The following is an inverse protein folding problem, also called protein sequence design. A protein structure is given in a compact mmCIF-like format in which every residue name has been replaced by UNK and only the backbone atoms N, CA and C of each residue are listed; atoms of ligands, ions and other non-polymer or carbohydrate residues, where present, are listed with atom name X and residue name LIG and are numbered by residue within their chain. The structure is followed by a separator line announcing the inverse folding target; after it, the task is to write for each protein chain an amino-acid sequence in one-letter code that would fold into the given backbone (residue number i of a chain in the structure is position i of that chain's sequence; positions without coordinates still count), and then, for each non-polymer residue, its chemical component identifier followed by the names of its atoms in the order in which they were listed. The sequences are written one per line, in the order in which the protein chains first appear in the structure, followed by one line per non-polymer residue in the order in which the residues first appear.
data_IF_460372317406
#
_entry.id   IF_460372317406
#
_cell.length_a   1.000
_cell.length_b   1.000
_cell.length_c   1.000
_cell.angle_alpha   90.00
_cell.angle_beta   90.00
_cell.angle_gamma   90.00
#
_symmetry.space_group_name_H-M   'P 1'
#
loop_
_entity.id
_entity.type
_entity.pdbx_description
1 polymer ?
#
# COMPACT_ATOMS: atom_id res chain seq x y z
N UNK A 1 -33.84 64.04 3.88
CA UNK A 1 -34.62 64.00 3.42
C UNK A 1 -34.14 62.48 3.15
N UNK A 2 -34.99 61.41 3.95
CA UNK A 2 -34.49 59.77 3.31
C UNK A 2 -33.77 59.05 3.31
N UNK A 3 -32.96 58.65 4.19
CA UNK A 3 -33.19 57.14 4.46
C UNK A 3 -33.09 56.07 3.51
N UNK A 4 -31.59 54.94 3.46
CA UNK A 4 -31.50 54.06 2.83
C UNK A 4 -30.57 53.42 3.40
N UNK A 5 -31.72 52.24 4.31
CA UNK A 5 -30.62 51.07 4.76
C UNK A 5 -30.20 50.19 3.72
N UNK A 6 -28.35 49.63 3.82
CA UNK A 6 -28.44 48.33 2.90
C UNK A 6 -27.28 47.81 4.48
N UNK A 7 -27.71 47.17 5.46
CA UNK A 7 -26.92 46.42 6.09
C UNK A 7 -26.42 45.17 5.27
N UNK A 8 -25.13 45.18 4.79
CA UNK A 8 -24.20 43.85 4.05
C UNK A 8 -23.91 43.35 4.99
N UNK A 9 -25.28 41.68 5.35
CA UNK A 9 -24.47 40.47 6.28
C UNK A 9 -23.66 40.07 5.55
N UNK A 10 -22.24 39.88 6.00
CA UNK A 10 -21.28 39.25 5.08
C UNK A 10 -21.74 37.68 6.01
N UNK A 11 -22.53 37.16 5.19
CA UNK A 11 -22.87 35.40 5.84
C UNK A 11 -21.07 35.16 5.10
N UNK A 12 -19.69 35.01 5.83
CA UNK A 12 -18.75 34.05 5.75
C UNK A 12 -18.86 33.02 6.34
N UNK A 13 -19.01 32.14 5.43
CA UNK A 13 -19.08 30.67 5.50
C UNK A 13 -17.92 30.30 4.77
N UNK A 14 -17.37 29.92 6.21
CA UNK A 14 -16.00 29.55 5.83
C UNK A 14 -15.89 28.10 5.91
N UNK A 15 -16.41 28.08 4.17
CA UNK A 15 -16.25 26.52 3.55
C UNK A 15 -14.76 26.06 4.40
N UNK A 16 -15.32 24.92 5.43
CA UNK A 16 -14.01 24.33 5.86
C UNK A 16 -14.09 23.18 5.00
N UNK A 17 -12.57 23.22 3.55
CA UNK A 17 -12.06 22.35 3.26
C UNK A 17 -11.75 20.90 3.67
N UNK A 18 -12.73 20.61 4.43
CA UNK A 18 -12.63 19.29 4.41
C UNK A 18 -12.10 18.46 2.71
N UNK A 19 -10.96 18.26 3.15
CA UNK A 19 -10.38 17.63 1.83
C UNK A 19 -10.92 16.41 1.98
N UNK A 20 -12.37 15.72 1.58
CA UNK A 20 -12.37 14.54 1.48
C UNK A 20 -11.19 13.72 1.53
N UNK A 21 -10.67 13.08 1.89
CA UNK A 21 -9.12 12.59 1.52
C UNK A 21 -10.18 10.78 0.73
N UNK A 22 -10.75 10.66 -0.26
CA UNK A 22 -10.75 9.63 -1.18
C UNK A 22 -9.41 8.88 -1.06
N UNK A 23 -9.35 7.91 -0.01
CA UNK A 23 -8.71 6.84 0.12
C UNK A 23 -9.20 5.86 -1.44
N UNK A 24 -8.19 5.87 -2.42
CA UNK A 24 -8.24 5.46 -4.20
C UNK A 24 -8.27 3.83 -3.46
N UNK A 25 -9.08 3.47 -3.98
CA UNK A 25 -9.43 1.88 -3.57
C UNK A 25 -7.98 1.27 -4.59
N UNK A 26 -7.23 0.61 -3.21
CA UNK A 26 -5.93 -0.07 -3.92
C UNK A 26 -5.25 0.10 -2.47
N UNK A 27 -5.01 1.14 -1.41
CA UNK A 27 -4.67 1.21 -0.47
C UNK A 27 -5.52 1.05 1.04
N UNK A 28 -5.69 -0.22 1.21
CA UNK A 28 -6.48 -0.83 2.04
C UNK A 28 -5.74 -0.44 3.50
N UNK A 29 -6.63 0.59 3.94
CA UNK A 29 -5.99 1.27 5.06
C UNK A 29 -6.49 0.32 6.64
N UNK A 30 -5.14 -0.18 6.70
CA UNK A 30 -5.03 -1.17 8.30
C UNK A 30 -5.88 -0.52 9.12
N UNK A 31 -6.79 -1.03 9.85
CA UNK A 31 -7.41 -0.28 10.90
C UNK A 31 -7.95 -1.28 12.36
N UNK A 32 -8.42 -1.00 13.26
CA UNK A 32 -9.02 -1.98 13.96
C UNK A 32 -10.10 -3.03 13.60
N UNK A 33 -9.52 -3.89 13.96
CA UNK A 33 -10.42 -4.73 13.45
C UNK A 33 -10.16 -5.90 12.36
N UNK A 34 -9.26 -5.43 11.47
CA UNK A 34 -8.60 -5.98 10.32
C UNK A 34 -8.09 -7.26 10.59
N UNK A 35 -7.51 -8.20 10.03
CA UNK A 35 -6.81 -9.42 10.41
C UNK A 35 -5.99 -9.96 9.44
N UNK A 36 -4.97 -11.00 9.33
CA UNK A 36 -4.31 -10.88 8.29
C UNK A 36 -2.95 -10.59 8.21
N UNK A 37 -2.15 -11.01 6.74
CA UNK A 37 -0.33 -11.03 6.77
C UNK A 37 -0.63 -9.59 6.25
N UNK A 38 -1.09 -8.50 6.05
CA UNK A 38 -0.39 -7.01 6.01
C UNK A 38 -0.59 -6.54 7.28
N UNK A 39 -1.57 -7.13 8.46
CA UNK A 39 -1.55 -6.19 9.42
C UNK A 39 -0.23 -7.11 10.03
N UNK A 40 0.33 -8.54 10.29
CA UNK A 40 1.21 -8.59 10.99
C UNK A 40 2.45 -8.12 10.62
N UNK A 41 2.57 -7.47 8.69
CA UNK A 41 3.91 -6.77 8.21
C UNK A 41 3.88 -5.52 9.09
N UNK A 42 2.56 -4.97 8.97
CA UNK A 42 2.51 -3.47 10.12
C UNK A 42 2.98 -3.75 11.20
N UNK A 43 2.33 -4.59 12.13
CA UNK A 43 2.78 -4.89 13.14
C UNK A 43 4.37 -5.48 13.51
N UNK A 44 5.15 -5.87 12.38
CA UNK A 44 6.39 -5.79 12.36
C UNK A 44 7.16 -4.97 12.12
N UNK A 45 6.40 -4.32 11.08
CA UNK A 45 7.05 -2.87 11.00
C UNK A 45 7.68 -1.63 12.51
N UNK A 46 6.03 -1.77 12.82
CA UNK A 46 6.16 -0.81 14.08
C UNK A 46 6.91 -1.81 15.26
N UNK A 47 6.97 -2.81 15.40
CA UNK A 47 8.14 -3.26 16.14
C UNK A 47 9.18 -3.01 16.34
N UNK A 48 9.87 -3.19 14.99
CA UNK A 48 11.18 -2.96 14.11
C UNK A 48 11.30 -1.40 14.49
N UNK A 49 10.63 -0.16 14.36
CA UNK A 49 10.39 1.20 14.87
C UNK A 49 10.13 1.04 15.98
N UNK A 50 9.74 0.37 16.90
CA UNK A 50 10.45 0.12 19.00
C UNK A 50 8.76 0.95 19.28
N UNK A 51 7.56 1.00 18.42
CA UNK A 51 6.33 1.46 18.80
C UNK A 51 5.29 0.12 18.93
N UNK A 52 5.53 -0.95 18.62
CA UNK A 52 5.02 -2.43 19.24
C UNK A 52 6.00 -3.02 20.14
N UNK A 53 5.30 -3.77 21.04
CA UNK A 53 6.21 -5.27 21.50
C UNK A 53 4.68 -5.96 21.85
N UNK A 54 4.03 -6.33 21.41
CA UNK A 54 2.93 -6.92 21.44
C UNK A 54 3.36 -8.49 20.35
N UNK A 55 2.50 -9.53 20.32
CA UNK A 55 2.74 -10.36 19.26
C UNK A 55 2.06 -10.31 17.81
N UNK A 56 3.33 -11.07 16.70
CA UNK A 56 2.76 -10.62 15.27
C UNK A 56 1.69 -11.47 14.95
N UNK A 57 0.73 -11.23 15.22
CA UNK A 57 -0.13 -12.40 15.25
C UNK A 57 -1.54 -12.21 14.41
N UNK A 58 -1.24 -11.01 13.71
CA UNK A 58 -2.13 -10.23 12.19
C UNK A 58 -3.37 -10.27 12.80
N UNK A 59 -3.46 -9.71 13.99
CA UNK A 59 -4.78 -9.13 14.65
C UNK A 59 -4.58 -7.55 14.92
N UNK A 60 -5.60 -6.74 14.17
CA UNK A 60 -5.35 -4.97 14.24
C UNK A 60 -6.49 -5.15 15.95
N UNK A 61 -5.96 -5.30 16.89
CA UNK A 61 -6.09 -5.15 18.08
C UNK A 61 -6.05 -3.69 18.94
N UNK A 62 -6.51 -3.40 19.84
CA UNK A 62 -5.67 -2.56 20.83
C UNK A 62 -4.61 -2.39 21.00
N UNK A 63 -3.47 -3.32 20.71
CA UNK A 63 -2.39 -3.17 20.99
C UNK A 63 -1.70 -2.51 19.54
N UNK A 64 -2.08 -3.06 18.42
CA UNK A 64 -1.68 -2.09 16.92
C UNK A 64 -2.06 -0.95 16.85
N UNK A 65 -4.01 -0.76 17.51
CA UNK A 65 -3.80 0.55 17.18
C UNK A 65 -3.35 1.80 18.07
N UNK A 66 -2.65 1.43 19.32
CA UNK A 66 -1.89 2.41 20.28
C UNK A 66 -0.31 2.47 19.57
N UNK A 67 -0.11 1.33 19.21
CA UNK A 67 1.69 1.51 18.38
C UNK A 67 1.01 2.46 17.55
N UNK A 68 0.27 2.03 16.37
CA UNK A 68 0.07 3.37 15.08
C UNK A 68 -0.23 4.81 15.53
N UNK A 69 -1.25 4.95 16.60
CA UNK A 69 -1.38 6.12 17.06
C UNK A 69 0.00 6.64 17.65
N UNK A 70 0.72 6.24 18.36
CA UNK A 70 2.09 6.25 18.49
C UNK A 70 2.98 6.82 18.12
N UNK A 71 3.18 6.13 16.67
CA UNK A 71 3.39 6.35 15.68
C UNK A 71 3.59 7.52 15.11
N UNK A 72 2.45 8.00 14.40
CA UNK A 72 1.56 8.59 14.16
C UNK A 72 2.07 9.83 14.96
N UNK A 73 1.74 10.23 16.54
CA UNK A 73 2.15 11.45 17.28
C UNK A 73 3.97 11.96 16.63
N UNK A 74 4.39 10.76 16.79
CA UNK A 74 6.24 10.52 17.25
C UNK A 74 6.94 11.06 15.98
N UNK A 75 5.60 10.88 14.99
CA UNK A 75 6.23 11.43 13.19
C UNK A 75 5.56 12.39 12.89
N UNK A 76 4.68 12.84 13.50
CA UNK A 76 3.97 13.86 12.78
C UNK A 76 2.61 13.66 12.01
N UNK A 77 2.32 12.83 11.85
CA UNK A 77 1.62 12.40 11.23
C UNK A 77 0.01 12.86 11.37
N UNK A 78 -1.10 12.50 10.42
CA UNK A 78 -2.83 12.25 10.47
C UNK A 78 -2.63 11.68 11.78
N UNK A 79 -3.43 11.59 13.12
CA UNK A 79 -3.36 10.63 14.51
C UNK A 79 -5.08 10.00 14.24
N UNK A 80 -5.05 9.57 13.01
CA UNK A 80 -6.51 8.55 13.55
C UNK A 80 -6.42 7.26 13.54
N UNK A 81 -5.07 6.45 13.84
CA UNK A 81 -5.29 5.22 14.07
C UNK A 81 -5.32 4.19 13.19
N UNK A 82 -5.39 4.61 11.92
CA UNK A 82 -5.32 4.00 10.69
C UNK A 82 -4.15 3.93 10.14
N UNK A 83 -3.48 2.88 9.56
CA UNK A 83 -2.12 2.46 8.69
C UNK A 83 -2.04 2.74 7.68
N UNK A 84 -2.55 3.98 6.54
CA UNK A 84 -2.45 4.22 5.46
C UNK A 84 -1.68 3.99 4.87
N UNK A 85 -1.14 4.87 3.14
CA UNK A 85 0.00 4.91 2.58
C UNK A 85 1.35 5.56 3.33
N UNK A 86 0.70 6.88 4.22
CA UNK A 86 1.36 7.70 5.05
C UNK A 86 2.22 7.23 5.62
N UNK A 87 1.36 6.39 6.29
CA UNK A 87 1.74 5.64 7.93
C UNK A 87 3.27 4.66 7.32
N UNK A 88 2.50 3.93 6.51
CA UNK A 88 3.51 3.06 5.76
C UNK A 88 4.86 3.64 5.12
N UNK A 89 4.68 4.66 4.31
CA UNK A 89 5.79 5.68 3.79
C UNK A 89 6.94 5.68 5.03
N UNK A 90 6.53 6.64 6.34
CA UNK A 90 7.28 6.78 7.25
C UNK A 90 8.04 5.57 7.53
N UNK A 91 6.99 4.31 8.41
CA UNK A 91 7.45 3.29 8.51
C UNK A 91 8.40 2.92 7.79
N UNK A 92 8.89 2.72 6.41
CA UNK A 92 9.73 2.08 5.85
C UNK A 92 11.05 3.46 5.47
N UNK A 93 10.98 4.59 6.16
CA UNK A 93 12.05 6.00 6.17
C UNK A 93 12.98 5.59 7.66
N UNK A 94 12.22 4.81 8.68
CA UNK A 94 12.79 4.72 10.04
C UNK A 94 14.08 3.53 9.95
N UNK A 95 14.41 3.26 9.44
CA UNK A 95 15.25 1.80 9.56
C UNK A 95 16.37 2.62 9.65
N UNK A 96 16.89 2.88 10.69
CA UNK A 96 18.11 3.41 10.78
C UNK A 96 19.35 2.16 11.44
N UNK A 97 20.27 1.53 10.71
CA UNK A 97 21.22 1.15 11.31
C UNK A 97 21.47 0.07 11.36
N UNK A 98 22.13 -0.95 10.77
CA UNK A 98 23.01 -2.59 11.27
C UNK A 98 21.70 -3.81 11.61
N UNK A 99 21.74 -4.83 10.34
CA UNK A 99 20.91 -5.80 10.95
C UNK A 99 18.82 -5.96 10.58
N UNK A 100 18.57 -4.48 10.07
CA UNK A 100 17.05 -4.74 9.56
C UNK A 100 17.18 -4.18 8.54
N UNK A 101 17.36 -4.84 7.33
CA UNK A 101 16.49 -4.85 5.91
C UNK A 101 15.85 -6.38 5.26
N UNK A 102 14.88 -6.48 5.84
CA UNK A 102 13.69 -7.41 4.94
C UNK A 102 12.85 -6.75 3.96
N UNK A 103 13.08 -4.55 4.39
CA UNK A 103 12.35 -4.18 3.60
C UNK A 103 13.34 -2.94 3.16
N UNK A 104 13.87 -3.09 2.05
CA UNK A 104 15.41 -2.56 1.45
C UNK A 104 14.98 -0.89 0.84
N UNK A 105 13.19 -0.68 0.37
CA UNK A 105 12.78 0.35 -0.17
C UNK A 105 11.21 -0.06 -0.28
N UNK A 106 10.43 1.55 -1.12
CA UNK A 106 9.36 1.59 -1.30
C UNK A 106 9.20 2.09 -2.58
N UNK A 107 8.49 1.38 -3.58
CA UNK A 107 7.97 2.50 -4.81
C UNK A 107 6.47 2.33 -5.47
N UNK A 108 6.34 3.96 -5.81
CA UNK A 108 4.56 3.39 -6.39
C UNK A 108 4.80 3.25 -7.87
N UNK A 109 4.00 2.53 -8.28
CA UNK A 109 3.74 1.80 -9.39
C UNK A 109 2.53 1.73 -9.92
N UNK A 110 2.48 1.97 -11.06
CA UNK A 110 0.96 1.68 -11.83
C UNK A 110 0.84 0.34 -12.02
N UNK A 111 0.02 -0.17 -11.45
CA UNK A 111 -0.35 -1.52 -11.52
C UNK A 111 -1.49 -1.98 -11.93
N UNK A 112 -1.61 -3.53 -12.60
CA UNK A 112 -2.67 -3.51 -13.55
C UNK A 112 -3.21 -5.27 -13.01
N UNK A 113 -3.56 -6.28 -13.05
CA UNK A 113 -3.95 -7.47 -12.72
C UNK A 113 -4.25 -8.46 -14.17
N UNK A 114 -3.74 -9.29 -13.90
CA UNK A 114 -3.82 -10.54 -15.56
C UNK A 114 -3.99 -12.19 -14.81
N UNK A 115 -4.44 -13.13 -15.24
CA UNK A 115 -4.46 -14.12 -15.05
C UNK A 115 -4.22 -15.25 -15.85
N UNK A 116 -3.60 -16.57 -15.91
CA UNK A 116 -3.39 -17.37 -17.11
C UNK A 116 -4.41 -17.52 -17.95
N UNK A 117 -5.62 -17.48 -17.81
CA UNK A 117 -6.86 -17.78 -18.15
C UNK A 117 -7.23 -16.14 -19.08
N UNK A 118 -6.77 -15.25 -19.42
CA UNK A 118 -6.25 -14.31 -20.17
C UNK A 118 -6.35 -14.73 -21.64
N UNK A 119 -6.92 -13.90 -22.67
CA UNK A 119 -6.82 -14.53 -23.92
C UNK A 119 -5.15 -14.10 -24.33
N UNK A 120 -4.75 -14.80 -25.14
CA UNK A 120 -2.83 -14.02 -25.31
C UNK A 120 -1.68 -14.47 -23.96
N UNK A 121 -2.42 -14.88 -23.52
CA UNK A 121 -1.31 -15.68 -21.74
C UNK A 121 -0.92 -16.68 -21.79
N UNK A 122 0.17 -17.16 -21.70
CA UNK A 122 1.08 -18.35 -21.36
C UNK A 122 0.74 -18.99 -19.54
N UNK A 123 0.31 -20.04 -19.13
CA UNK A 123 0.22 -20.90 -18.17
C UNK A 123 1.64 -20.88 -17.39
N UNK A 124 2.97 -19.94 -17.98
CA UNK A 124 3.71 -19.84 -17.29
C UNK A 124 5.02 -18.55 -17.41
N UNK A 125 5.69 -18.09 -16.47
CA UNK A 125 6.10 -16.69 -16.48
C UNK A 125 7.63 -16.67 -17.22
N UNK A 126 8.29 -15.68 -17.79
CA UNK A 126 9.39 -15.76 -18.13
C UNK A 126 10.30 -16.32 -17.46
N UNK A 127 10.42 -16.77 -16.24
CA UNK A 127 11.33 -18.12 -15.30
C UNK A 127 10.87 -19.15 -15.70
N UNK A 128 10.41 -19.42 -16.23
CA UNK A 128 9.67 -20.97 -16.55
C UNK A 128 8.55 -21.46 -15.30
N UNK A 129 7.82 -20.55 -14.26
CA UNK A 129 7.48 -20.88 -13.40
C UNK A 129 5.58 -21.24 -13.39
N UNK A 130 4.92 -22.39 -12.87
CA UNK A 130 3.36 -21.93 -13.69
C UNK A 130 2.98 -20.86 -12.69
N UNK A 131 2.07 -19.90 -13.79
CA UNK A 131 1.63 -18.88 -13.31
C UNK A 131 0.73 -19.13 -11.78
N UNK A 132 0.33 -18.37 -11.05
CA UNK A 132 -0.28 -18.18 -9.85
C UNK A 132 -0.30 -16.79 -9.15
N UNK A 133 -0.68 -16.56 -7.86
CA UNK A 133 -1.12 -15.48 -7.21
C UNK A 133 -0.07 -15.27 -6.36
N UNK A 134 0.81 -14.26 -6.19
CA UNK A 134 2.19 -14.42 -5.53
C UNK A 134 3.59 -13.90 -6.60
N UNK A 135 3.35 -14.14 -8.05
CA UNK A 135 4.14 -13.63 -9.24
C UNK A 135 3.52 -12.42 -9.62
N UNK A 136 5.08 -11.89 -10.36
CA UNK A 136 4.56 -10.46 -11.01
C UNK A 136 5.29 -10.13 -11.91
N UNK A 137 5.14 -9.60 -13.23
CA UNK A 137 5.79 -8.83 -13.73
C UNK A 137 6.42 -7.10 -13.62
N UNK A 138 7.75 -7.19 -14.11
CA UNK A 138 8.06 -5.78 -13.71
C UNK A 138 9.52 -5.40 -14.32
N UNK A 139 9.40 -4.25 -14.95
CA UNK A 139 10.88 -3.97 -15.60
C UNK A 139 12.08 -4.32 -14.85
N UNK A 140 13.22 -5.31 -15.45
CA UNK A 140 14.29 -5.63 -14.47
C UNK A 140 15.05 -4.67 -14.12
N UNK A 141 14.97 -3.37 -14.67
CA UNK A 141 15.82 -2.46 -14.53
C UNK A 141 15.45 -1.14 -13.35
N UNK A 142 14.24 -1.30 -13.12
CA UNK A 142 13.79 -1.06 -11.94
C UNK A 142 13.49 -1.87 -10.69
N UNK A 143 13.05 -3.08 -10.73
CA UNK A 143 13.26 -4.23 -9.73
C UNK A 143 13.58 -5.71 -10.36
N UNK A 144 15.24 -5.72 -10.24
CA UNK A 144 15.06 -7.07 -10.49
C UNK A 144 14.51 -8.23 -10.14
N UNK A 145 14.57 -9.27 -11.64
CA UNK A 145 13.99 -10.37 -11.35
C UNK A 145 14.57 -11.54 -10.16
N UNK A 146 13.57 -11.97 -9.52
CA UNK A 146 13.73 -13.11 -7.92
C UNK A 146 14.06 -11.83 -6.95
N UNK A 147 13.65 -10.76 -6.97
CA UNK A 147 13.48 -10.07 -5.90
C UNK A 147 12.10 -9.97 -5.22
N UNK A 148 11.84 -10.23 -3.93
CA UNK A 148 10.48 -10.18 -3.27
C UNK A 148 9.66 -9.05 -2.87
N UNK A 149 8.68 -8.78 -2.88
CA UNK A 149 7.85 -8.02 -2.77
C UNK A 149 6.78 -8.14 -1.96
N UNK A 150 6.34 -6.82 -1.29
CA UNK A 150 4.96 -6.94 -0.24
C UNK A 150 3.90 -5.91 -0.73
N UNK A 151 2.84 -6.49 -1.50
CA UNK A 151 2.24 -4.98 -1.80
C UNK A 151 0.67 -5.12 -1.00
N UNK A 152 0.70 -4.08 -0.49
CA UNK A 152 -0.99 -3.91 0.31
C UNK A 152 -2.22 -4.50 -0.46
N UNK A 153 -2.99 -5.07 0.24
CA UNK A 153 -4.30 -5.41 -0.59
C UNK A 153 -4.05 -6.31 -1.46
N UNK A 154 -2.31 -6.78 -2.10
CA UNK A 154 -2.33 -8.14 -3.28
C UNK A 154 -2.04 -9.18 -2.21
N UNK A 155 -0.97 -9.11 -1.35
CA UNK A 155 0.33 -9.69 -0.57
C UNK A 155 1.67 -10.33 -0.91
N UNK A 156 2.46 -10.84 0.26
CA UNK A 156 4.07 -11.26 -1.01
C UNK A 156 3.68 -11.65 -2.17
N UNK A 157 4.51 -11.22 -2.95
CA UNK A 157 4.96 -11.31 -4.51
C UNK A 157 6.63 -11.54 -4.99
N UNK A 158 6.82 -12.08 -5.85
CA UNK A 158 8.17 -12.17 -6.52
C UNK A 158 8.00 -11.86 -7.70
N UNK A 159 8.78 -11.03 -8.06
CA UNK A 159 9.39 -10.52 -9.19
C UNK A 159 9.70 -11.65 -10.43
N UNK A 160 8.80 -12.19 -10.62
CA UNK A 160 9.31 -13.43 -11.59
C UNK A 160 8.64 -13.25 -13.34
N UNK A 161 8.75 -12.53 -13.48
CA UNK A 161 7.82 -12.34 -15.09
C UNK A 161 8.38 -10.97 -15.81
N UNK A 162 8.44 -10.51 -16.72
CA UNK A 162 8.47 -9.19 -17.76
C UNK A 162 7.09 -9.72 -18.74
N UNK A 163 7.19 -7.99 -19.08
CA UNK A 163 6.00 -7.92 -20.26
C UNK A 163 6.74 -6.77 -21.05
N UNK A 164 6.48 -7.04 -22.53
CA UNK A 164 6.52 -5.50 -23.55
C UNK A 164 6.20 -4.13 -23.33
N UNK A 165 5.04 -4.55 -22.25
CA UNK A 165 4.63 -3.35 -21.88
C UNK A 165 4.97 -2.87 -20.58
N UNK A 166 5.47 -3.46 -19.65
CA UNK A 166 5.73 -3.55 -18.49
C UNK A 166 7.14 -3.11 -18.36
N UNK A 167 7.27 -1.23 -18.27
CA UNK A 167 8.53 -0.39 -18.51
C UNK A 167 8.23 0.27 -17.69
N UNK A 168 9.92 0.81 -16.58
CA UNK A 168 9.60 1.94 -15.75
C UNK A 168 8.89 1.68 -14.39
N UNK A 169 7.96 2.18 -13.94
CA UNK A 169 7.58 1.58 -12.72
C UNK A 169 5.73 1.52 -12.67
N UNK A 170 5.52 0.19 -13.54
CA UNK A 170 4.76 -0.57 -13.92
C UNK A 170 4.77 -2.07 -13.58
N UNK A 171 3.64 -2.41 -12.81
CA UNK A 171 3.77 -3.79 -12.55
C UNK A 171 2.51 -4.25 -13.17
N UNK A 172 2.59 -5.84 -13.22
CA UNK A 172 1.38 -6.80 -13.55
C UNK A 172 1.36 -7.91 -12.24
N UNK A 173 0.44 -7.90 -11.69
CA UNK A 173 -0.41 -8.45 -10.76
C UNK A 173 -0.38 -9.76 -11.11
N UNK A 174 0.07 -11.42 -11.08
CA UNK A 174 -0.77 -11.95 -11.21
C UNK A 174 -1.78 -12.76 -10.53
N UNK A 175 -3.05 -13.34 -11.06
CA UNK A 175 -4.15 -13.61 -10.27
C UNK A 175 -4.50 -15.19 -10.65
N UNK A 176 -5.13 -15.96 -9.54
CA UNK A 176 -5.34 -17.23 -9.66
C UNK A 176 -6.74 -17.45 -10.77
N UNK A 177 -7.27 -16.22 -11.02
CA UNK A 177 -8.33 -16.42 -11.71
C UNK A 177 -9.02 -14.56 -12.47
N UNK A 178 -9.68 -14.70 -13.73
CA UNK A 178 -9.41 -13.88 -14.64
C UNK A 178 -10.30 -12.20 -13.75
N UNK A 179 -11.47 -12.88 -12.95
CA UNK A 179 -12.51 -12.44 -12.10
C UNK A 179 -12.24 -11.66 -11.19
N UNK A 180 -10.57 -12.14 -10.76
CA UNK A 180 -10.03 -11.45 -9.36
C UNK A 180 -8.97 -10.30 -10.10
N UNK A 181 -8.24 -10.80 -11.08
CA UNK A 181 -8.10 -9.77 -11.84
C UNK A 181 -8.41 -8.00 -12.52
N UNK A 182 -9.62 -8.76 -12.88
CA UNK A 182 -10.92 -7.79 -13.08
C UNK A 182 -11.15 -6.53 -11.95
N UNK A 183 -11.48 -7.33 -11.05
CA UNK A 183 -12.01 -6.72 -9.57
C UNK A 183 -10.73 -5.62 -9.18
N UNK A 184 -9.52 -6.48 -9.30
CA UNK A 184 -8.20 -5.12 -8.97
C UNK A 184 -8.15 -4.38 -9.53
N UNK A 185 -8.54 -4.31 -10.95
CA UNK A 185 -8.46 -3.33 -11.56
C UNK A 185 -7.05 -2.85 -11.96
N UNK A 186 -7.14 -1.27 -12.82
CA UNK A 186 -5.87 -1.00 -12.59
C UNK A 186 -5.79 0.20 -11.65
N UNK A 187 -4.65 0.63 -11.21
CA UNK A 187 -4.89 1.36 -10.00
C UNK A 187 -3.20 1.61 -9.62
N UNK A 188 -2.70 2.95 -8.80
CA UNK A 188 -1.62 3.48 -7.92
C UNK A 188 -1.54 1.97 -6.91
N UNK A 189 -0.43 0.87 -7.32
CA UNK A 189 0.20 0.31 -5.71
C UNK A 189 1.35 1.18 -5.31
N UNK A 190 1.92 1.01 -3.85
CA UNK A 190 3.21 0.70 -3.01
C UNK A 190 3.65 -0.34 -3.03
N UNK A 191 4.83 -0.55 -3.39
CA UNK A 191 5.51 -2.16 -3.75
C UNK A 191 6.58 -1.93 -2.71
N UNK A 192 6.76 -2.50 -1.71
CA UNK A 192 7.54 -2.79 -0.62
C UNK A 192 8.79 -3.76 -1.14
N UNK A 193 9.97 -3.60 -1.31
CA UNK A 193 11.18 -4.59 -1.93
C UNK A 193 11.95 -5.12 -0.31
N UNK A 194 11.29 -6.62 -0.81
CA UNK A 194 11.78 -7.22 0.93
C UNK A 194 12.90 -8.06 0.28
N UNK A 195 13.99 -7.92 1.32
CA UNK A 195 15.25 -8.36 1.39
C UNK A 195 15.42 -10.13 2.02
#
# INVERSE_FOLDING_TARGET
MRRFFLTAVFVCILLAVHAVVFAAPGDTALKVGMRGDDVQVLQKLLTDAGFYQGPIDGVFGNGTLRAVTEFQISNGLAVDGVAGSETFAYLNRGGTGSDTSRYSRSISMRASGYSAFDPGNSSYTARGTQLRKGLVAVDPNVIPLGTRLYIPGYGYAIADDTGGAIRGNVIDLAFDSHADALRFGRQQVTVYIID
#
